data_IF_731802123343
#
_entry.id   IF_731802123343
#
_cell.length_a   1.000
_cell.length_b   1.000
_cell.length_c   1.000
_cell.angle_alpha   90.00
_cell.angle_beta   90.00
_cell.angle_gamma   90.00
#
_symmetry.space_group_name_H-M   'P 1'
#
loop_
_entity.id
_entity.type
_entity.pdbx_description
1 polymer ?
#
# COMPACT_ATOMS: atom_id res chain seq x y z
N UNK A 1 45.50 -13.70 20.11
CA UNK A 1 45.91 -12.71 19.53
C UNK A 1 44.99 -13.04 18.34
N UNK A 2 44.64 -14.61 18.02
CA UNK A 2 43.28 -14.50 17.38
C UNK A 2 42.28 -14.39 17.47
N UNK A 3 41.71 -14.43 19.01
CA UNK A 3 40.54 -14.00 19.58
C UNK A 3 39.80 -13.14 19.09
N UNK A 4 40.93 -11.69 19.46
CA UNK A 4 40.09 -10.38 18.92
C UNK A 4 40.29 -10.00 17.59
N UNK A 5 40.82 -10.61 16.81
CA UNK A 5 40.63 -10.54 15.27
C UNK A 5 39.41 -11.00 14.50
N UNK A 6 38.78 -12.09 15.05
CA UNK A 6 37.74 -12.87 15.15
C UNK A 6 36.78 -12.08 15.36
N UNK A 7 36.24 -11.28 16.71
CA UNK A 7 35.53 -10.52 17.31
C UNK A 7 35.44 -9.36 16.31
N UNK A 8 36.71 -8.57 15.65
CA UNK A 8 36.55 -7.21 14.85
C UNK A 8 35.43 -7.51 13.62
N UNK A 9 35.71 -8.91 13.20
CA UNK A 9 35.27 -9.13 12.01
C UNK A 9 33.51 -9.29 11.84
N UNK A 10 33.51 -10.00 13.18
CA UNK A 10 31.99 -10.03 13.15
C UNK A 10 31.41 -9.04 13.97
N UNK A 11 31.63 -7.81 14.37
CA UNK A 11 31.70 -6.14 14.73
C UNK A 11 31.27 -5.88 13.68
N UNK A 12 32.31 -5.93 12.63
CA UNK A 12 32.05 -5.54 11.22
C UNK A 12 31.46 -5.76 10.00
N UNK A 13 30.92 -7.01 10.16
CA UNK A 13 29.55 -7.90 9.91
C UNK A 13 28.41 -7.70 10.45
N UNK A 14 28.24 -7.48 11.41
CA UNK A 14 26.81 -7.34 11.92
C UNK A 14 26.43 -5.31 12.16
N UNK A 15 27.56 -4.80 12.00
CA UNK A 15 27.47 -3.22 11.47
C UNK A 15 27.27 -3.32 10.03
N UNK A 16 27.74 -3.59 9.88
CA UNK A 16 27.33 -4.17 7.66
C UNK A 16 25.93 -4.80 7.39
N UNK A 17 25.56 -5.98 8.08
CA UNK A 17 23.96 -6.13 8.32
C UNK A 17 23.15 -5.23 8.68
N UNK A 18 23.56 -4.42 9.78
CA UNK A 18 22.50 -3.28 10.26
C UNK A 18 22.36 -2.17 9.30
N UNK A 19 23.67 -1.94 8.57
CA UNK A 19 23.82 -0.88 7.46
C UNK A 19 23.16 -1.24 6.27
N UNK A 20 23.38 -2.23 5.52
CA UNK A 20 22.73 -2.43 4.50
C UNK A 20 21.12 -2.48 4.61
N UNK A 21 21.25 -1.63 3.16
CA UNK A 21 20.50 -1.37 2.51
C UNK A 21 19.65 -2.07 1.54
N UNK A 22 18.68 -2.49 1.91
CA UNK A 22 17.72 -3.97 1.29
C UNK A 22 17.39 -3.12 -0.21
N UNK A 23 17.37 -4.07 -0.90
CA UNK A 23 17.11 -3.70 -2.27
C UNK A 23 15.78 -3.43 -2.62
N UNK A 24 15.03 -2.33 -2.43
CA UNK A 24 13.82 -2.27 -3.31
C UNK A 24 13.24 -2.47 -4.18
N UNK A 25 12.08 -3.63 -5.00
CA UNK A 25 11.58 -3.75 -5.72
C UNK A 25 10.72 -2.96 -6.04
N UNK A 26 9.52 -2.80 -5.20
CA UNK A 26 8.44 -1.59 -5.77
C UNK A 26 7.98 -0.58 -4.44
N UNK A 27 7.70 0.46 -4.65
CA UNK A 27 6.78 1.16 -3.93
C UNK A 27 5.70 1.07 -3.94
N UNK A 28 4.58 1.27 -3.06
CA UNK A 28 3.00 1.28 -3.53
C UNK A 28 2.77 2.54 -2.23
N UNK A 29 2.71 3.33 -2.58
CA UNK A 29 1.83 4.34 -2.10
C UNK A 29 0.56 3.89 -0.93
N UNK A 30 0.47 4.78 -0.25
CA UNK A 30 -1.52 4.81 0.24
C UNK A 30 -2.32 5.96 -0.61
N UNK A 31 -3.21 5.46 -1.21
CA UNK A 31 -4.54 5.74 -1.57
C UNK A 31 -5.33 7.08 -0.53
N UNK A 32 -5.55 8.31 -1.16
CA UNK A 32 -6.20 9.29 -0.50
C UNK A 32 -7.37 9.73 -0.88
N UNK A 33 -8.52 10.58 -0.65
CA UNK A 33 -9.27 11.09 -1.44
C UNK A 33 -8.93 12.20 -2.23
N UNK A 34 -7.86 13.05 -2.47
CA UNK A 34 -6.92 13.80 -3.35
C UNK A 34 -5.90 12.80 -4.45
N UNK A 35 -6.04 11.42 -4.21
CA UNK A 35 -5.61 10.11 -5.68
C UNK A 35 -6.79 10.56 -6.77
N UNK A 36 -5.97 10.16 -7.43
CA UNK A 36 -6.63 10.57 -9.19
C UNK A 36 -6.80 8.67 -9.44
N UNK A 37 -7.92 8.80 -10.01
CA UNK A 37 -8.21 7.28 -10.85
C UNK A 37 -8.28 7.32 -12.29
N UNK A 38 -7.50 6.38 -13.06
CA UNK A 38 -7.24 6.22 -14.24
C UNK A 38 -8.35 6.92 -15.26
N UNK A 39 -9.83 6.19 -14.84
CA UNK A 39 -11.34 6.98 -15.71
C UNK A 39 -11.70 8.37 -14.84
N UNK A 40 -11.15 8.83 -14.23
CA UNK A 40 -11.26 10.26 -13.28
C UNK A 40 -12.52 10.29 -12.66
N UNK A 41 -12.35 8.88 -12.44
CA UNK A 41 -13.10 8.72 -10.73
C UNK A 41 -12.55 9.42 -9.04
N UNK A 42 -13.68 10.10 -8.60
CA UNK A 42 -13.17 10.63 -7.37
C UNK A 42 -13.63 10.04 -5.92
N UNK A 43 -12.32 9.50 -5.54
CA UNK A 43 -12.41 8.91 -4.24
C UNK A 43 -13.24 9.64 -2.95
N UNK A 44 -14.22 8.74 -2.63
CA UNK A 44 -15.11 9.61 -1.35
C UNK A 44 -14.43 8.17 -0.04
N UNK A 45 -13.28 8.94 0.56
CA UNK A 45 -12.78 7.74 1.63
C UNK A 45 -13.51 7.75 2.77
N UNK A 46 -13.60 7.04 3.75
CA UNK A 46 -14.61 6.90 5.06
C UNK A 46 -13.32 6.53 6.23
N UNK A 47 -12.60 6.45 6.08
CA UNK A 47 -11.06 6.44 7.21
C UNK A 47 -11.30 7.61 8.34
N UNK A 48 -11.15 7.42 9.43
CA UNK A 48 -10.67 8.67 10.43
C UNK A 48 -9.59 8.95 10.31
N UNK A 49 -8.42 8.62 8.98
CA UNK A 49 -7.63 8.73 8.99
C UNK A 49 -6.87 10.28 8.29
N UNK A 50 -6.62 11.20 8.37
CA UNK A 50 -5.83 12.40 7.28
C UNK A 50 -4.95 12.58 7.52
N UNK A 51 -4.77 13.35 5.92
CA UNK A 51 -3.41 13.29 5.60
C UNK A 51 -3.51 14.56 5.03
N UNK A 52 -2.15 15.29 4.25
CA UNK A 52 -2.51 16.35 3.23
C UNK A 52 -3.08 16.05 1.80
N UNK A 53 -3.34 14.46 1.65
CA UNK A 53 -4.03 14.24 0.43
C UNK A 53 -5.46 14.26 0.64
N UNK A 54 -6.12 14.74 2.14
CA UNK A 54 -7.42 13.95 2.81
C UNK A 54 -7.60 12.97 3.39
N UNK A 55 -8.69 12.15 3.37
CA UNK A 55 -8.54 10.84 4.33
C UNK A 55 -8.31 10.10 3.70
N UNK A 56 -7.34 8.51 3.99
CA UNK A 56 -7.10 7.59 3.75
C UNK A 56 -7.84 6.94 3.36
N UNK A 57 -8.00 6.11 1.67
CA UNK A 57 -8.81 5.42 1.30
C UNK A 57 -8.84 4.01 1.73
N UNK A 58 -10.17 3.17 1.84
CA UNK A 58 -10.25 2.09 2.35
C UNK A 58 -10.74 1.34 1.43
N UNK A 59 -10.47 -0.29 0.99
CA UNK A 59 -11.15 -1.32 0.70
C UNK A 59 -12.82 -1.29 0.85
N UNK A 60 -13.24 -0.87 -0.01
CA UNK A 60 -15.03 -0.64 0.18
C UNK A 60 -15.04 0.76 0.00
N UNK A 61 -14.28 1.77 0.04
CA UNK A 61 -14.72 2.79 -0.53
C UNK A 61 -15.28 3.17 -2.05
N UNK A 62 -15.98 4.40 -2.03
CA UNK A 62 -16.52 4.08 -3.62
C UNK A 62 -15.72 5.49 -4.12
N UNK A 63 -15.84 5.36 -5.67
CA UNK A 63 -14.91 6.53 -6.66
C UNK A 63 -16.25 6.82 -7.25
N UNK A 64 -17.05 8.43 -7.11
CA UNK A 64 -17.86 8.97 -8.32
C UNK A 64 -17.37 9.14 -9.82
N UNK A 65 -17.96 9.16 -11.06
CA UNK A 65 -17.44 8.98 -12.16
C UNK A 65 -18.08 10.71 -12.97
N UNK A 66 -17.96 11.15 -13.61
CA UNK A 66 -18.11 12.26 -14.72
C UNK A 66 -19.32 11.90 -15.17
N UNK A 67 -20.28 10.02 -15.30
CA UNK A 67 -21.01 10.16 -16.04
C UNK A 67 -21.91 9.37 -14.88
N UNK A 68 -21.85 9.96 -13.91
CA UNK A 68 -22.99 9.65 -12.80
C UNK A 68 -22.58 8.44 -12.37
N UNK A 69 -21.54 7.42 -12.85
CA UNK A 69 -21.87 6.03 -12.25
C UNK A 69 -20.99 6.10 -11.01
N UNK A 70 -20.87 5.11 -9.82
CA UNK A 70 -20.18 4.96 -9.10
C UNK A 70 -19.61 3.00 -9.27
N UNK A 71 -18.53 3.03 -8.46
CA UNK A 71 -17.65 1.65 -8.50
C UNK A 71 -16.82 1.68 -6.90
N UNK A 72 -16.66 0.89 -6.22
CA UNK A 72 -16.26 0.48 -5.18
C UNK A 72 -15.08 -0.09 -5.01
N UNK A 73 -13.90 0.56 -4.49
CA UNK A 73 -12.57 -0.48 -4.49
C UNK A 73 -12.32 -1.66 -3.56
N UNK A 74 -11.55 -2.31 -4.75
CA UNK A 74 -11.93 -4.22 -4.14
C UNK A 74 -10.07 -4.52 -3.86
N UNK A 75 -9.31 -3.49 -4.05
CA UNK A 75 -7.87 -4.50 -3.57
C UNK A 75 -7.00 -2.99 -2.90
N UNK A 76 -6.25 -3.49 -2.32
CA UNK A 76 -5.23 -2.46 -1.21
C UNK A 76 -3.95 -3.37 -0.95
N UNK A 77 -3.32 -2.88 0.36
CA UNK A 77 -2.26 -3.21 1.18
C UNK A 77 -2.62 -4.87 1.39
N UNK A 78 -3.53 -5.57 1.54
CA UNK A 78 -3.91 -7.16 1.51
C UNK A 78 -3.69 -7.30 3.39
N UNK A 79 -2.83 -8.11 3.80
CA UNK A 79 -2.20 -8.13 5.30
C UNK A 79 -1.03 -7.62 5.37
N UNK A 80 -0.16 -6.63 4.52
CA UNK A 80 0.64 -5.66 4.96
C UNK A 80 0.43 -4.81 5.72
N UNK A 81 -0.32 -3.84 5.65
CA UNK A 81 -1.94 -2.57 6.46
C UNK A 81 -3.01 -2.89 6.34
N UNK A 82 -3.18 -3.76 7.60
CA UNK A 82 -4.57 -4.14 8.00
C UNK A 82 -4.64 -2.63 9.40
N UNK A 83 -6.42 -2.65 8.80
CA UNK A 83 -6.64 -1.56 9.19
C UNK A 83 -8.32 -1.64 10.34
N UNK A 84 -8.41 -1.78 11.06
CA UNK A 84 -9.82 -2.52 11.80
C UNK A 84 -10.43 -3.37 11.37
N UNK A 85 -11.42 -3.43 10.37
CA UNK A 85 -12.29 -4.85 9.52
C UNK A 85 -11.52 -4.50 8.32
N UNK A 86 -10.93 -3.30 7.99
CA UNK A 86 -11.08 -3.06 6.29
C UNK A 86 -9.37 -2.87 5.98
N UNK A 87 -9.23 -3.21 4.74
CA UNK A 87 -7.64 -2.98 4.11
C UNK A 87 -7.15 -1.56 3.66
N UNK A 88 -6.45 -1.01 3.83
CA UNK A 88 -5.78 0.36 3.27
C UNK A 88 -5.87 0.23 1.60
N UNK A 89 -6.32 1.09 1.15
CA UNK A 89 -6.19 1.16 -0.17
C UNK A 89 -4.78 1.74 -0.88
N UNK A 90 -4.74 1.60 -1.82
CA UNK A 90 -3.15 1.91 -2.23
C UNK A 90 -2.72 2.44 -3.82
N UNK A 91 -1.76 3.15 -4.09
CA UNK A 91 -1.87 3.58 -5.12
C UNK A 91 -1.64 1.71 -5.96
N UNK A 92 -2.39 1.66 -7.53
CA UNK A 92 -2.35 0.34 -8.20
C UNK A 92 -3.78 -0.11 -7.47
N UNK A 93 -4.36 -0.16 -6.77
CA UNK A 93 -6.19 -0.46 -6.16
C UNK A 93 -6.33 -0.15 -7.29
N UNK A 94 -7.52 -1.53 -7.54
CA UNK A 94 -8.95 -1.76 -8.64
C UNK A 94 -10.00 -1.71 -7.74
N UNK A 95 -11.15 -1.16 -8.96
CA UNK A 95 -12.30 -0.87 -8.83
C UNK A 95 -12.79 -2.04 -9.41
N UNK A 96 -14.29 -2.29 -8.64
CA UNK A 96 -15.07 -3.22 -9.40
C UNK A 96 -15.35 -3.21 -10.83
N UNK A 97 -15.23 -1.99 -11.70
CA UNK A 97 -15.76 -2.07 -12.69
C UNK A 97 -13.99 -1.66 -13.65
N UNK A 98 -12.96 -2.12 -12.74
CA UNK A 98 -11.93 -2.04 -13.50
C UNK A 98 -10.78 -1.36 -13.69
N UNK A 99 -11.50 0.19 -12.98
CA UNK A 99 -10.51 1.07 -12.91
C UNK A 99 -9.43 1.43 -12.07
N UNK A 100 -8.40 1.99 -12.00
CA UNK A 100 -7.41 1.70 -11.62
C UNK A 100 -6.78 3.15 -10.36
N UNK A 101 -6.55 3.24 -9.51
CA UNK A 101 -5.99 4.21 -8.40
C UNK A 101 -4.51 4.61 -9.35
N UNK A 102 -4.46 5.88 -9.25
CA UNK A 102 -3.39 6.39 -10.22
C UNK A 102 -1.94 7.39 -9.14
N UNK A 103 -2.65 7.56 -8.30
CA UNK A 103 -2.02 8.19 -7.36
C UNK A 103 -2.48 9.79 -7.75
N UNK A 104 -1.24 10.97 -7.26
CA UNK A 104 -0.48 10.67 -6.68
C UNK A 104 -0.11 10.52 -5.43
N UNK A 105 1.05 9.82 -4.40
CA UNK A 105 1.12 9.99 -3.33
C UNK A 105 0.66 11.39 -2.55
N UNK A 106 0.09 11.37 -1.85
CA UNK A 106 -0.09 12.53 -0.67
C UNK A 106 0.15 12.35 0.69
N UNK A 107 0.68 10.76 1.33
CA UNK A 107 0.37 10.59 2.62
C UNK A 107 1.47 10.27 3.16
N UNK A 108 2.61 10.46 2.47
CA UNK A 108 4.00 9.99 2.75
C UNK A 108 4.26 8.67 3.82
N UNK A 109 3.04 7.76 3.42
CA UNK A 109 2.70 6.58 3.74
C UNK A 109 2.93 5.48 2.80
N UNK A 110 3.84 4.77 2.56
CA UNK A 110 4.54 3.61 1.44
C UNK A 110 4.09 2.17 1.97
N UNK A 111 4.13 1.50 1.53
CA UNK A 111 4.32 0.05 1.68
C UNK A 111 5.45 -0.38 0.82
N UNK A 112 6.21 -1.06 0.80
CA UNK A 112 7.73 -0.79 0.48
C UNK A 112 8.01 -2.72 0.18
N UNK A 113 8.06 -2.93 -1.07
CA UNK A 113 8.57 -4.90 -1.82
C UNK A 113 9.90 -5.05 -1.63
N UNK A 114 10.44 -5.10 -0.81
CA UNK A 114 12.29 -5.61 -0.90
C UNK A 114 12.21 -6.76 -2.14
N UNK A 115 13.61 -6.62 -2.89
CA UNK A 115 13.80 -7.89 -4.17
C UNK A 115 13.92 -9.14 -3.38
N UNK A 116 14.89 -9.00 -2.24
CA UNK A 116 15.21 -10.44 -1.45
C UNK A 116 14.61 -10.29 -0.50
N UNK A 117 12.75 -10.52 -0.34
CA UNK A 117 11.82 -10.59 0.52
C UNK A 117 10.78 -11.63 -0.78
N UNK A 118 9.91 -12.45 0.42
CA UNK A 118 8.92 -12.47 -0.90
C UNK A 118 7.82 -11.86 -0.89
N UNK A 119 7.15 -12.19 -2.02
CA UNK A 119 5.85 -11.43 -2.09
C UNK A 119 4.98 -11.26 -0.94
N UNK A 120 4.49 -9.99 -0.67
CA UNK A 120 3.42 -9.73 0.19
C UNK A 120 2.14 -10.68 -0.62
N UNK A 121 1.47 -11.77 0.26
CA UNK A 121 0.24 -12.67 -0.19
C UNK A 121 -0.70 -11.22 -0.48
N UNK A 122 -1.41 -11.57 -1.24
CA UNK A 122 -2.77 -10.27 -1.20
C UNK A 122 -2.49 -9.28 -1.34
N UNK A 123 -1.23 -8.74 -1.78
CA UNK A 123 -0.87 -7.04 -2.24
C UNK A 123 -1.43 -6.68 -3.69
N UNK A 124 -2.34 -5.54 -3.45
CA UNK A 124 -3.34 -5.81 -4.58
C UNK A 124 -4.33 -6.81 -5.70
N UNK A 125 -4.40 -7.63 -4.85
CA UNK A 125 -5.12 -8.84 -5.29
C UNK A 125 -7.04 -8.42 -4.84
N UNK A 126 -8.03 -8.24 -6.21
CA UNK A 126 -9.39 -8.24 -5.13
C UNK A 126 -9.91 -9.16 -4.01
N UNK A 127 -10.18 -8.40 -3.19
CA UNK A 127 -11.09 -9.13 -2.46
C UNK A 127 -12.17 -9.36 -2.91
N UNK A 128 -12.88 -10.48 -3.21
CA UNK A 128 -14.60 -11.17 -3.41
C UNK A 128 -15.06 -10.54 -2.35
N UNK A 129 -16.41 -9.31 -2.85
CA UNK A 129 -17.21 -8.88 -2.12
C UNK A 129 -18.09 -10.08 -1.71
N UNK A 130 -17.16 -9.83 -0.24
CA UNK A 130 -17.75 -10.74 1.06
C UNK A 130 -19.32 -10.61 0.33
N UNK A 131 -20.45 -11.78 0.40
CA UNK A 131 -21.68 -11.88 0.28
C UNK A 131 -22.38 -11.21 1.16
N UNK A 132 -22.98 -10.26 0.64
CA UNK A 132 -24.03 -10.06 1.96
C UNK A 132 -25.43 -11.11 2.00
N UNK A 133 -24.30 -11.57 3.38
CA UNK A 133 -25.40 -12.72 3.78
C UNK A 133 -27.03 -11.98 4.58
#
# INVERSE_FOLDING_TARGET
MSDMKTDATRLADEFMAKVAIKPVKKRFPVATEGSTTQRGGRIVATSNMQTTGGRVALVGDLAHYPDGSQSCIVSGAGPAMPYEDHQIALVGSLFENGDVITGPDHSGIVVVEYADESAVPGLLDPVSPTGAS
#
